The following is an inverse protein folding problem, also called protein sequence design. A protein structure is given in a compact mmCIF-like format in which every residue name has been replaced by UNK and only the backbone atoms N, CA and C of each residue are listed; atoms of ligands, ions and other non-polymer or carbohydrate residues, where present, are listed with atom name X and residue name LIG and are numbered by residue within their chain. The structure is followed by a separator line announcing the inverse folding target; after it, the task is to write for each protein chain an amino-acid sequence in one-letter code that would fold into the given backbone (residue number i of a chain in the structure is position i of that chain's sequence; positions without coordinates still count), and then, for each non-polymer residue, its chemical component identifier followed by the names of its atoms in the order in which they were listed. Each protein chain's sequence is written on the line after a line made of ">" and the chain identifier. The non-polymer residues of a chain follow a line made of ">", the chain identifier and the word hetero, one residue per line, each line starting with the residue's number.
data_IF_880374158084
#
_entry.id   IF_880374158084
#
_cell.length_a   1.000
_cell.length_b   1.000
_cell.length_c   1.000
_cell.angle_alpha   90.00
_cell.angle_beta   90.00
_cell.angle_gamma   90.00
#
_symmetry.space_group_name_H-M   'P 1'
#
loop_
_entity.id
_entity.type
_entity.pdbx_description
1 polymer ?
#
# COMPACT_ATOMS: atom_id res chain seq x y z
N UNK A 1 2.33 9.66 52.81
CA UNK A 1 3.55 8.73 52.07
C UNK A 1 2.19 9.35 51.04
N UNK A 2 2.69 9.89 50.04
CA UNK A 2 1.60 9.86 48.82
C UNK A 2 1.63 8.80 47.81
N UNK A 3 1.07 7.65 48.07
CA UNK A 3 1.20 6.28 46.80
C UNK A 3 0.80 7.09 45.58
N UNK A 4 2.15 7.35 44.43
CA UNK A 4 2.14 7.53 43.19
C UNK A 4 2.23 6.20 42.45
N UNK A 5 0.74 5.97 41.87
CA UNK A 5 0.52 4.69 40.92
C UNK A 5 0.98 5.30 39.81
N UNK A 6 2.03 4.93 39.64
CA UNK A 6 3.06 4.98 38.36
C UNK A 6 2.44 4.73 36.98
N UNK A 7 1.52 5.82 36.43
CA UNK A 7 0.45 5.72 35.57
C UNK A 7 1.32 4.55 34.24
N UNK A 8 1.42 3.56 33.89
CA UNK A 8 1.73 2.87 32.88
C UNK A 8 0.87 3.24 32.02
N UNK A 9 0.92 4.24 31.10
CA UNK A 9 1.05 4.19 30.13
C UNK A 9 1.85 3.49 28.72
N UNK A 10 1.31 2.01 29.36
CA UNK A 10 1.76 1.07 28.34
C UNK A 10 1.04 1.67 27.23
N UNK A 11 1.89 2.13 25.80
CA UNK A 11 1.33 1.86 24.52
C UNK A 11 0.40 0.75 24.31
N UNK A 12 -0.70 0.79 24.24
CA UNK A 12 -1.85 -0.38 23.69
C UNK A 12 -1.08 -0.57 22.05
N UNK A 13 -0.36 -1.49 21.79
CA UNK A 13 -0.06 -1.49 20.33
C UNK A 13 -1.22 -2.39 19.56
N UNK A 14 -1.88 -2.30 19.03
CA UNK A 14 -3.16 -3.10 18.03
C UNK A 14 -2.47 -4.06 17.22
N UNK A 15 -3.36 -5.23 17.25
CA UNK A 15 -2.86 -5.92 16.04
C UNK A 15 -3.24 -4.90 14.77
N UNK A 16 -2.24 -5.38 13.87
CA UNK A 16 -2.74 -4.82 12.13
C UNK A 16 -3.94 -5.31 11.55
N UNK A 17 -4.53 -4.06 11.28
CA UNK A 17 -6.51 -4.48 11.14
C UNK A 17 -6.81 -4.15 9.63
N UNK A 18 -6.63 -4.87 8.26
CA UNK A 18 -6.63 -4.35 7.27
C UNK A 18 -7.90 -4.19 6.92
N UNK A 19 -8.46 -3.13 6.47
CA UNK A 19 -9.59 -2.82 6.02
C UNK A 19 -10.52 -3.11 5.09
N UNK A 20 -11.44 -3.32 4.69
CA UNK A 20 -12.31 -4.29 3.99
C UNK A 20 -12.36 -3.82 2.66
N UNK A 21 -11.64 -2.37 2.04
CA UNK A 21 -11.80 -1.73 0.83
C UNK A 21 -10.54 -2.28 0.66
N UNK A 22 -9.29 -2.14 1.26
CA UNK A 22 -8.09 -2.86 0.78
C UNK A 22 -8.04 -4.90 0.47
N UNK A 23 -8.30 -4.82 1.53
CA UNK A 23 -8.69 -6.66 1.05
C UNK A 23 -9.77 -6.97 -0.47
N UNK A 24 -10.68 -6.18 -0.34
CA UNK A 24 -11.56 -6.08 -1.86
C UNK A 24 -10.73 -6.00 -3.04
N UNK A 25 -9.65 -4.76 -2.66
CA UNK A 25 -9.07 -4.02 -3.91
C UNK A 25 -9.79 -2.89 -4.66
N UNK A 26 -8.48 -2.19 -5.23
CA UNK A 26 -9.26 -0.98 -6.09
C UNK A 26 -8.31 -1.45 -7.45
N UNK A 27 -9.29 -0.80 -8.57
CA UNK A 27 -8.27 -0.28 -9.99
C UNK A 27 -7.41 0.75 -10.00
N UNK A 28 -6.47 0.33 -10.45
CA UNK A 28 -4.90 1.26 -10.36
C UNK A 28 -4.67 1.23 -11.81
N UNK A 29 -4.01 2.18 -12.32
CA UNK A 29 -3.14 2.27 -13.48
C UNK A 29 -1.84 1.82 -13.24
N UNK A 30 -1.00 1.16 -13.47
CA UNK A 30 0.63 0.99 -13.02
C UNK A 30 1.13 1.20 -14.22
N UNK A 31 2.08 1.93 -13.84
CA UNK A 31 3.16 2.66 -15.30
C UNK A 31 4.38 2.63 -14.17
N UNK A 32 5.35 3.09 -15.08
CA UNK A 32 6.81 2.96 -14.72
C UNK A 32 7.55 3.74 -15.70
N UNK A 33 8.97 4.34 -15.55
CA UNK A 33 9.80 5.50 -16.23
C UNK A 33 10.48 4.57 -17.73
N UNK A 34 10.63 3.69 -17.36
CA UNK A 34 11.67 2.82 -18.62
C UNK A 34 10.54 2.18 -20.12
N UNK A 35 8.82 2.85 -19.20
CA UNK A 35 8.16 1.90 -20.57
C UNK A 35 7.26 2.88 -20.38
N UNK A 36 6.67 2.84 -21.94
CA UNK A 36 5.43 3.58 -21.94
C UNK A 36 3.92 2.93 -22.05
N UNK A 37 4.09 1.86 -21.77
CA UNK A 37 3.05 0.84 -21.40
C UNK A 37 2.21 1.42 -19.66
N UNK A 38 0.91 1.52 -20.01
CA UNK A 38 -0.02 1.66 -18.65
C UNK A 38 -0.36 0.23 -18.54
N UNK A 39 -0.74 -0.23 -17.47
CA UNK A 39 -1.17 -1.56 -17.64
C UNK A 39 -2.53 -1.52 -16.45
N UNK A 40 -4.15 -1.59 -16.64
CA UNK A 40 -4.91 -1.47 -15.34
C UNK A 40 -4.58 -2.67 -14.31
N UNK A 41 -4.36 -2.77 -13.38
CA UNK A 41 -4.48 -3.56 -12.00
C UNK A 41 -5.11 -3.84 -11.32
N UNK A 42 -5.76 -4.71 -10.61
CA UNK A 42 -6.69 -4.81 -9.00
C UNK A 42 -4.92 -4.49 -8.37
N UNK A 43 -4.96 -4.03 -7.37
CA UNK A 43 -4.31 -3.95 -6.13
C UNK A 43 -5.04 -4.48 -4.63
N UNK A 44 -4.12 -5.49 -4.37
CA UNK A 44 -4.87 -5.66 -2.59
C UNK A 44 -4.26 -5.69 -1.78
N UNK A 45 -3.97 -6.19 -0.38
CA UNK A 45 -3.49 -6.13 0.71
C UNK A 45 -4.39 -7.60 1.61
N UNK A 46 -3.02 -8.27 1.52
CA UNK A 46 -4.09 -9.61 2.32
C UNK A 46 -4.55 -9.40 3.50
N UNK A 47 -5.07 -10.27 4.48
CA UNK A 47 -5.84 -10.15 5.62
C UNK A 47 -4.65 -9.66 6.34
N UNK A 48 -3.55 -10.49 6.71
CA UNK A 48 -2.44 -10.43 7.63
C UNK A 48 -1.45 -8.96 7.31
N UNK A 49 -1.87 -8.06 6.32
CA UNK A 49 -1.15 -6.95 6.34
C UNK A 49 0.47 -7.25 5.94
N UNK A 50 0.98 -8.03 5.11
CA UNK A 50 1.97 -8.81 5.01
C UNK A 50 2.84 -7.81 3.77
N UNK A 51 1.62 -8.25 2.49
CA UNK A 51 1.61 -8.17 1.45
C UNK A 51 1.07 -7.09 0.69
N UNK A 52 1.50 -6.67 0.19
CA UNK A 52 0.50 -5.88 -1.18
C UNK A 52 0.70 -6.14 -2.25
N UNK A 53 -0.24 -6.52 -2.97
CA UNK A 53 0.10 -8.05 -4.45
C UNK A 53 -1.51 -6.64 -5.20
N UNK A 54 -0.75 -7.37 -6.61
CA UNK A 54 -1.81 -6.79 -7.90
C UNK A 54 -1.76 -7.47 -9.05
N UNK A 55 -2.83 -7.97 -9.85
CA UNK A 55 -2.97 -8.64 -10.95
C UNK A 55 -3.07 -7.66 -11.82
N UNK A 56 -2.86 -8.05 -12.87
CA UNK A 56 -3.31 -7.70 -14.64
C UNK A 56 -4.61 -7.90 -15.08
N UNK A 57 -5.02 -7.84 -16.57
CA UNK A 57 -5.79 -8.69 -16.98
C UNK A 57 -5.61 -10.06 -17.30
N UNK A 58 -4.47 -10.31 -17.75
CA UNK A 58 -3.53 -11.56 -17.80
C UNK A 58 -4.01 -12.92 -16.70
N UNK A 59 -4.12 -12.11 -14.98
CA UNK A 59 -4.26 -12.90 -14.25
C UNK A 59 -2.38 -13.02 -13.85
N UNK A 60 -1.71 -11.89 -14.47
CA UNK A 60 -0.16 -12.32 -13.79
C UNK A 60 -0.41 -11.45 -12.55
N UNK A 61 0.42 -12.12 -11.17
CA UNK A 61 0.51 -11.58 -9.90
C UNK A 61 1.50 -10.73 -9.76
N UNK A 62 2.03 -10.02 -9.27
CA UNK A 62 3.76 -9.45 -8.45
C UNK A 62 2.45 -9.16 -7.36
N UNK A 63 3.82 -9.04 -5.98
CA UNK A 63 3.73 -8.88 -4.77
C UNK A 63 4.93 -8.05 -4.32
N UNK A 64 4.86 -6.74 -3.33
CA UNK A 64 5.29 -6.84 -2.36
C UNK A 64 5.52 -6.89 -1.10
N UNK A 65 6.37 -7.22 -0.41
CA UNK A 65 6.20 -6.83 1.37
C UNK A 65 5.91 -5.33 1.89
N UNK A 66 5.20 -5.70 2.51
CA UNK A 66 4.56 -4.00 3.67
C UNK A 66 6.35 -3.72 4.27
N UNK A 67 6.38 -4.57 4.88
CA UNK A 67 7.83 -4.10 6.13
C UNK A 67 9.14 -3.59 4.51
N UNK A 68 9.23 -3.87 3.28
CA UNK A 68 9.91 -3.22 2.77
C UNK A 68 9.96 -1.38 2.22
N UNK A 69 9.06 -1.45 2.30
CA UNK A 69 7.96 0.14 1.98
C UNK A 69 8.36 1.07 2.77
N UNK A 70 9.26 2.36 2.22
CA UNK A 70 9.71 3.22 3.40
C UNK A 70 8.98 4.18 3.00
N UNK A 71 8.21 4.33 2.36
CA UNK A 71 7.28 5.85 2.16
C UNK A 71 6.05 4.98 1.04
N UNK A 72 5.10 5.99 1.04
CA UNK A 72 3.99 5.73 0.42
C UNK A 72 2.88 6.98 0.06
N UNK A 73 3.18 7.67 -1.04
CA UNK A 73 3.07 8.85 -1.08
C UNK A 73 1.54 9.17 -2.42
N UNK A 74 1.06 10.45 -2.41
CA UNK A 74 -0.25 10.44 -2.95
C UNK A 74 -0.15 12.26 -3.34
N UNK A 75 -0.64 12.65 -4.08
CA UNK A 75 -1.47 14.35 -5.00
C UNK A 75 0.02 14.77 -4.92
N UNK A 76 0.17 16.18 -4.96
CA UNK A 76 1.32 16.42 -5.51
C UNK A 76 2.72 16.01 -5.03
N UNK A 77 2.95 15.08 -3.65
CA UNK A 77 3.86 14.60 -3.72
C UNK A 77 4.24 12.95 -3.91
N UNK A 78 3.14 12.48 -4.98
CA UNK A 78 3.16 11.55 -5.97
C UNK A 78 4.47 12.20 -6.78
N UNK A 79 5.03 10.98 -7.35
CA UNK A 79 5.44 10.88 -9.27
C UNK A 79 4.31 10.85 -10.14
N UNK A 80 4.54 11.95 -10.90
CA UNK A 80 3.80 12.04 -11.99
C UNK A 80 4.76 11.56 -13.52
N UNK A 81 3.73 10.59 -13.78
CA UNK A 81 3.90 10.56 -15.40
C UNK A 81 4.54 11.84 -16.41
N UNK A 82 5.56 11.06 -16.98
CA UNK A 82 6.52 12.18 -17.82
C UNK A 82 5.46 12.18 -18.70
N UNK A 83 4.46 13.73 -19.35
CA UNK A 83 4.12 13.79 -19.90
C UNK A 83 4.68 13.80 -21.78
N UNK A 84 4.56 12.35 -22.33
CA UNK A 84 4.99 12.16 -23.29
C UNK A 84 4.95 10.78 -24.40
N UNK A 85 4.68 9.71 -22.91
CA UNK A 85 4.39 8.51 -23.63
C UNK A 85 3.67 7.57 -23.57
N UNK A 86 2.51 8.68 -22.92
CA UNK A 86 1.27 7.96 -23.11
C UNK A 86 -0.22 8.74 -24.03
N UNK A 87 0.10 8.47 -25.13
CA UNK A 87 -0.58 9.21 -26.23
C UNK A 87 -1.54 7.67 -26.57
#
# INVERSE_FOLDING_TARGET
>A
MAGAQAGVHALQLKPVSVPENLKKGSKFMKWDDDSTTVTPVTLKVDPQGLFLYWADQNKETDLLEISLVKDARTGKYARNPKVGHVL
#
